data_IF_629690239331
#
_entry.id   IF_629690239331
#
_cell.length_a   1.000
_cell.length_b   1.000
_cell.length_c   1.000
_cell.angle_alpha   90.00
_cell.angle_beta   90.00
_cell.angle_gamma   90.00
#
_symmetry.space_group_name_H-M   'P 1'
#
loop_
_entity.id
_entity.type
_entity.pdbx_description
1 polymer ?
#
# COMPACT_ATOMS: atom_id res chain seq x y z
N UNK A 1 -67.31 -36.54 -48.98
CA UNK A 1 -66.94 -34.97 -49.03
C UNK A 1 -68.42 -34.33 -48.39
N UNK A 2 -68.59 -33.67 -46.97
CA UNK A 2 -67.12 -32.86 -47.02
C UNK A 2 -67.32 -32.91 -45.08
N UNK A 3 -66.18 -32.67 -44.78
CA UNK A 3 -65.63 -32.31 -43.59
C UNK A 3 -66.27 -31.15 -42.62
N UNK A 4 -66.54 -30.57 -41.48
CA UNK A 4 -65.39 -30.79 -40.40
C UNK A 4 -65.89 -30.18 -38.88
N UNK A 5 -65.22 -30.71 -37.96
CA UNK A 5 -64.13 -29.85 -37.48
C UNK A 5 -63.98 -30.69 -36.18
N UNK A 6 -62.86 -30.84 -35.69
CA UNK A 6 -62.19 -31.20 -34.65
C UNK A 6 -61.83 -30.14 -33.48
N UNK A 7 -62.93 -30.40 -32.42
CA UNK A 7 -62.26 -29.96 -31.34
C UNK A 7 -61.58 -30.26 -30.32
N UNK A 8 -60.38 -29.41 -30.33
CA UNK A 8 -58.76 -29.38 -29.79
C UNK A 8 -59.79 -28.87 -27.84
N UNK A 9 -59.29 -29.95 -27.19
CA UNK A 9 -59.65 -29.66 -25.62
C UNK A 9 -57.83 -29.47 -25.15
N UNK A 10 -57.75 -28.43 -25.07
CA UNK A 10 -56.69 -27.24 -24.86
C UNK A 10 -56.90 -26.83 -23.20
N UNK A 11 -57.23 -27.83 -22.34
CA UNK A 11 -56.80 -27.36 -20.57
C UNK A 11 -55.28 -27.38 -20.63
N UNK A 12 -54.45 -26.32 -21.08
CA UNK A 12 -53.06 -26.99 -20.53
C UNK A 12 -53.08 -25.63 -19.26
N UNK A 13 -52.26 -26.19 -17.95
CA UNK A 13 -52.35 -25.97 -16.54
C UNK A 13 -51.19 -25.16 -16.72
N UNK A 14 -51.90 -23.60 -17.20
CA UNK A 14 -50.64 -22.21 -17.39
C UNK A 14 -50.60 -21.69 -15.65
N UNK A 15 -50.73 -22.64 -15.02
CA UNK A 15 -51.08 -22.01 -13.51
C UNK A 15 -49.40 -22.64 -12.72
N UNK A 16 -48.71 -23.97 -13.28
CA UNK A 16 -47.78 -24.61 -12.37
C UNK A 16 -46.59 -23.93 -12.93
N UNK A 17 -46.28 -23.98 -14.39
CA UNK A 17 -44.84 -23.16 -14.67
C UNK A 17 -44.51 -21.47 -14.36
N UNK A 18 -45.40 -20.42 -14.13
CA UNK A 18 -45.72 -19.90 -13.65
C UNK A 18 -45.13 -19.71 -11.70
N UNK A 19 -44.98 -20.94 -10.94
CA UNK A 19 -45.04 -20.87 -9.81
C UNK A 19 -43.57 -21.22 -9.83
N UNK A 20 -43.29 -22.29 -10.71
CA UNK A 20 -41.84 -22.88 -10.92
C UNK A 20 -40.94 -21.53 -11.36
N UNK A 21 -40.86 -20.70 -12.21
CA UNK A 21 -40.60 -19.69 -12.40
C UNK A 21 -39.84 -18.48 -11.90
N UNK A 22 -41.03 -18.11 -10.86
CA UNK A 22 -40.42 -17.11 -10.08
C UNK A 22 -40.13 -18.02 -8.53
N UNK A 23 -40.06 -18.99 -8.61
CA UNK A 23 -38.76 -19.87 -7.41
C UNK A 23 -37.35 -20.06 -8.12
N UNK A 24 -37.44 -20.03 -9.37
CA UNK A 24 -36.37 -20.35 -9.85
C UNK A 24 -35.65 -18.71 -9.77
N UNK A 25 -36.45 -17.66 -10.13
CA UNK A 25 -36.08 -16.45 -9.91
C UNK A 25 -35.35 -16.03 -8.77
N UNK A 26 -36.31 -16.15 -7.70
CA UNK A 26 -36.20 -15.70 -5.99
C UNK A 26 -34.52 -16.17 -5.63
N UNK A 27 -34.62 -17.80 -6.09
CA UNK A 27 -33.41 -18.50 -5.85
C UNK A 27 -31.82 -17.97 -6.59
N UNK A 28 -32.09 -17.51 -7.37
CA UNK A 28 -30.99 -16.82 -8.29
C UNK A 28 -30.69 -15.30 -8.47
N UNK A 29 -32.09 -14.74 -7.60
CA UNK A 29 -31.23 -13.46 -7.00
C UNK A 29 -30.93 -13.60 -5.46
N UNK A 30 -31.00 -14.53 -4.73
CA UNK A 30 -30.45 -15.17 -3.23
C UNK A 30 -29.14 -15.12 -2.98
N UNK A 31 -28.71 -16.33 -4.51
CA UNK A 31 -27.36 -17.13 -4.64
C UNK A 31 -26.87 -15.57 -5.11
N UNK A 32 -26.97 -14.58 -5.90
CA UNK A 32 -26.13 -13.13 -6.39
C UNK A 32 -26.35 -12.64 -5.32
N UNK A 33 -26.51 -11.96 -4.43
CA UNK A 33 -26.23 -11.87 -3.26
C UNK A 33 -25.68 -12.37 -2.19
N UNK A 34 -25.98 -13.28 -2.40
CA UNK A 34 -24.80 -14.34 -1.40
C UNK A 34 -23.30 -14.09 -2.07
N UNK A 35 -23.18 -14.05 -3.47
CA UNK A 35 -21.81 -13.97 -4.06
C UNK A 35 -21.34 -12.71 -3.88
N UNK A 36 -21.92 -11.75 -4.29
CA UNK A 36 -21.54 -10.19 -4.26
C UNK A 36 -21.63 -10.35 -2.11
N UNK A 37 -21.92 -10.66 -1.45
CA UNK A 37 -21.16 -10.29 0.14
C UNK A 37 -19.90 -11.25 0.01
N UNK A 38 -19.83 -12.49 -0.31
CA UNK A 38 -18.86 -12.80 -0.22
C UNK A 38 -17.54 -12.28 -1.29
N UNK A 39 -17.65 -11.70 -1.89
CA UNK A 39 -16.58 -11.12 -3.20
C UNK A 39 -16.50 -9.82 -1.94
N UNK A 40 -17.41 -9.08 -1.36
CA UNK A 40 -16.80 -8.13 -0.48
C UNK A 40 -16.49 -8.08 0.93
N UNK A 41 -16.67 -9.24 1.26
CA UNK A 41 -16.11 -9.88 2.49
C UNK A 41 -14.85 -10.29 2.30
N UNK A 42 -14.15 -10.79 1.28
CA UNK A 42 -13.23 -11.42 0.89
C UNK A 42 -12.09 -9.86 0.30
N UNK A 43 -12.60 -9.30 -0.71
CA UNK A 43 -11.90 -7.59 -0.77
C UNK A 43 -11.48 -7.05 0.58
N UNK A 44 -12.53 -7.10 1.97
CA UNK A 44 -12.06 -6.51 2.88
C UNK A 44 -10.70 -7.07 3.90
N UNK A 45 -10.29 -8.79 3.78
CA UNK A 45 -10.10 -9.58 4.13
C UNK A 45 -8.32 -9.48 3.89
N UNK A 46 -8.58 -9.05 2.18
CA UNK A 46 -7.13 -8.88 1.16
C UNK A 46 -6.71 -7.49 1.16
N UNK A 47 -7.19 -6.45 1.82
CA UNK A 47 -6.48 -4.98 1.76
C UNK A 47 -5.15 -5.59 2.51
N UNK A 48 -4.23 -4.71 1.87
CA UNK A 48 -2.83 -4.74 2.04
C UNK A 48 -3.15 -3.69 3.57
N UNK A 49 -1.60 -3.79 4.71
CA UNK A 49 -1.50 -2.68 5.34
C UNK A 49 -2.06 -1.82 5.24
N UNK A 50 -2.52 -0.49 5.40
CA UNK A 50 -2.72 1.09 5.45
C UNK A 50 -1.20 1.32 6.05
N UNK A 51 0.07 1.99 5.08
CA UNK A 51 1.06 2.47 5.72
C UNK A 51 0.33 3.47 6.57
N UNK A 52 1.14 3.14 7.85
CA UNK A 52 0.91 4.11 8.87
C UNK A 52 1.35 5.57 8.62
N UNK A 53 -0.03 6.18 8.16
CA UNK A 53 0.22 7.94 8.24
C UNK A 53 1.24 8.42 9.09
N UNK A 54 2.48 8.70 8.48
CA UNK A 54 3.17 9.72 9.11
C UNK A 54 3.12 10.80 9.54
N UNK A 55 2.82 11.43 10.84
CA UNK A 55 2.34 12.61 11.65
C UNK A 55 3.39 13.37 10.38
N UNK A 56 2.41 14.60 10.41
CA UNK A 56 3.30 15.62 9.68
C UNK A 56 4.53 16.06 10.85
N UNK A 57 5.90 15.99 10.24
CA UNK A 57 6.93 16.61 10.91
C UNK A 57 5.80 17.95 10.36
N UNK A 58 6.82 19.05 11.68
CA UNK A 58 6.23 20.29 11.75
C UNK A 58 7.36 20.96 10.41
N UNK A 59 6.63 21.06 9.17
CA UNK A 59 7.81 21.63 8.17
C UNK A 59 8.44 22.88 8.50
N UNK A 60 9.71 22.92 8.32
CA UNK A 60 10.23 23.99 8.78
C UNK A 60 10.26 25.27 7.54
N UNK A 61 9.65 26.58 8.46
CA UNK A 61 8.74 27.82 7.31
C UNK A 61 9.14 27.39 6.27
N UNK A 62 8.47 27.48 5.24
CA UNK A 62 8.14 27.49 4.19
C UNK A 62 8.98 28.02 2.84
N UNK A 63 10.15 26.66 2.42
CA UNK A 63 11.16 26.84 1.18
C UNK A 63 10.35 27.29 0.38
N UNK A 64 10.36 28.07 -0.35
CA UNK A 64 9.57 29.11 -1.55
C UNK A 64 9.80 27.69 -2.45
N UNK A 65 8.87 27.93 -3.27
CA UNK A 65 8.67 26.67 -4.44
C UNK A 65 9.99 26.71 -5.34
N UNK A 66 11.00 27.85 -5.15
CA UNK A 66 12.05 27.94 -6.11
C UNK A 66 13.17 27.83 -5.38
N UNK A 67 13.24 27.51 -4.11
CA UNK A 67 14.61 27.18 -4.02
C UNK A 67 15.15 25.63 -4.13
N UNK A 68 16.33 25.56 -4.67
CA UNK A 68 16.55 24.06 -4.98
C UNK A 68 17.10 23.35 -3.48
N UNK A 69 16.17 21.88 -3.30
CA UNK A 69 16.75 21.12 -2.30
C UNK A 69 18.21 20.86 -2.51
N UNK A 70 19.38 20.91 -1.83
CA UNK A 70 19.93 20.16 -1.33
C UNK A 70 20.33 18.89 -0.41
N UNK A 71 20.23 17.59 -0.96
CA UNK A 71 20.59 16.51 -0.38
C UNK A 71 21.99 16.16 -0.33
N UNK A 72 22.20 15.25 0.65
CA UNK A 72 23.15 14.52 1.29
C UNK A 72 23.34 13.14 0.93
N UNK A 73 23.81 12.32 0.02
CA UNK A 73 24.27 10.88 0.56
C UNK A 73 24.87 10.66 1.72
N UNK A 74 23.89 9.89 2.67
CA UNK A 74 24.15 9.32 4.34
C UNK A 74 24.49 7.71 3.93
N UNK A 75 25.39 7.86 5.00
CA UNK A 75 25.64 6.10 5.13
C UNK A 75 25.53 5.88 6.51
N UNK A 76 25.09 4.73 7.02
CA UNK A 76 25.05 4.84 8.24
C UNK A 76 25.84 3.30 8.35
N UNK A 77 26.72 2.95 8.30
CA UNK A 77 27.22 1.53 8.29
C UNK A 77 28.79 1.57 9.19
N UNK A 78 29.12 2.78 9.33
CA UNK A 78 30.34 2.46 9.81
C UNK A 78 30.38 2.05 11.68
N UNK A 79 31.40 1.73 12.29
CA UNK A 79 31.65 1.02 13.10
C UNK A 79 33.00 1.49 13.78
N UNK A 80 33.44 1.13 14.96
CA UNK A 80 34.93 1.25 15.82
C UNK A 80 36.16 1.19 15.07
N UNK A 81 35.80 -0.22 14.10
CA UNK A 81 36.80 -0.85 13.15
C UNK A 81 36.72 -0.40 12.11
N UNK A 82 36.25 0.36 11.30
CA UNK A 82 36.02 1.38 9.94
C UNK A 82 37.23 2.08 10.05
N UNK A 83 37.62 3.24 10.92
CA UNK A 83 38.40 4.06 10.95
C UNK A 83 39.94 3.22 10.85
N UNK A 84 40.53 3.57 9.68
CA UNK A 84 42.05 3.14 9.75
C UNK A 84 42.46 3.58 8.53
N UNK A 85 43.88 4.16 8.31
CA UNK A 85 44.32 5.35 7.23
C UNK A 85 44.82 4.20 6.41
N UNK A 86 44.95 3.00 6.55
CA UNK A 86 45.02 1.70 5.39
C UNK A 86 44.02 1.22 5.44
N UNK A 87 42.75 1.60 4.99
CA UNK A 87 41.01 1.02 4.42
C UNK A 87 40.55 2.99 4.02
N UNK A 88 40.48 3.91 4.44
CA UNK A 88 39.83 4.86 4.00
C UNK A 88 41.47 5.83 3.62
N UNK A 89 41.23 6.91 2.82
CA UNK A 89 41.86 8.02 2.53
C UNK A 89 41.89 9.22 3.51
N UNK A 90 40.74 9.40 4.18
CA UNK A 90 40.33 10.16 5.19
C UNK A 90 39.97 9.76 6.56
N UNK A 91 39.76 10.32 7.54
CA UNK A 91 39.45 10.14 8.92
C UNK A 91 38.39 11.21 9.27
N UNK A 92 37.37 11.20 10.10
CA UNK A 92 36.51 11.86 10.77
C UNK A 92 37.35 12.43 11.90
N UNK A 93 36.77 13.71 12.42
CA UNK A 93 37.81 14.42 12.96
C UNK A 93 37.73 13.55 14.81
N UNK A 94 36.25 12.98 14.95
CA UNK A 94 36.21 11.99 15.91
C UNK A 94 36.35 10.94 15.26
N UNK A 95 36.11 9.85 15.78
CA UNK A 95 36.20 8.21 15.64
C UNK A 95 34.51 8.15 16.04
N UNK A 96 33.69 7.24 14.89
CA UNK A 96 32.57 6.99 15.80
C UNK A 96 31.75 5.41 15.04
N UNK A 97 31.01 5.24 16.23
CA UNK A 97 29.94 3.96 15.44
C UNK A 97 28.42 4.75 14.96
N UNK A 98 28.02 4.63 13.64
CA UNK A 98 26.65 5.13 12.63
C UNK A 98 25.76 4.88 13.53
N UNK A 99 25.88 3.88 14.65
CA UNK A 99 24.73 3.41 15.79
C UNK A 99 24.46 4.05 16.71
N UNK A 100 25.25 5.07 17.00
CA UNK A 100 25.21 6.25 18.41
C UNK A 100 24.59 7.09 18.09
N UNK A 101 23.14 7.13 19.26
CA UNK A 101 22.27 8.23 18.68
C UNK A 101 22.97 9.67 18.63
N UNK A 102 23.92 10.11 19.82
CA UNK A 102 24.95 11.55 19.48
C UNK A 102 25.61 11.56 18.43
N UNK A 103 25.95 10.87 18.00
CA UNK A 103 26.47 10.69 16.58
C UNK A 103 25.51 11.09 15.70
N UNK A 104 24.63 10.62 15.53
CA UNK A 104 23.43 10.80 14.72
C UNK A 104 23.59 12.45 14.29
N UNK A 105 22.83 12.86 15.87
CA UNK A 105 22.26 14.33 16.77
C UNK A 105 23.28 15.36 16.05
N UNK A 106 24.67 15.09 15.90
CA UNK A 106 25.46 15.56 15.85
C UNK A 106 25.76 16.02 14.16
N UNK A 107 25.62 14.99 13.11
CA UNK A 107 25.52 14.78 11.78
C UNK A 107 23.76 15.70 11.67
N UNK A 108 23.59 15.36 12.12
CA UNK A 108 21.69 16.32 11.97
C UNK A 108 22.28 17.77 11.90
N UNK A 109 23.06 18.18 13.24
CA UNK A 109 23.63 19.73 13.52
C UNK A 109 24.37 20.54 12.40
N UNK A 110 25.62 19.42 11.87
CA UNK A 110 26.77 19.87 11.05
C UNK A 110 26.14 19.96 9.40
N UNK A 111 24.73 19.23 9.31
CA UNK A 111 23.94 19.30 8.11
C UNK A 111 22.93 20.65 7.77
N UNK A 112 22.38 20.67 8.90
CA UNK A 112 21.41 22.00 9.36
C UNK A 112 22.81 23.27 9.06
N UNK A 113 23.48 23.68 9.76
CA UNK A 113 24.80 24.11 9.75
C UNK A 113 25.06 25.04 8.15
N UNK A 114 25.42 23.82 7.41
CA UNK A 114 25.76 23.32 6.28
C UNK A 114 24.73 23.71 4.71
N UNK A 115 23.33 23.81 5.38
CA UNK A 115 22.23 24.38 4.36
C UNK A 115 21.93 22.79 3.67
N UNK A 116 22.05 21.74 4.29
CA UNK A 116 21.65 20.86 3.77
C UNK A 116 20.02 20.00 4.46
N UNK A 117 19.49 20.12 3.36
CA UNK A 117 17.85 20.08 3.77
C UNK A 117 17.84 18.60 4.39
N UNK A 118 17.94 17.86 3.59
CA UNK A 118 17.81 16.34 3.67
C UNK A 118 18.91 15.17 3.51
N UNK A 119 18.69 14.40 4.10
CA UNK A 119 19.77 12.81 3.78
C UNK A 119 19.10 12.05 2.93
N UNK A 120 19.99 11.24 2.25
CA UNK A 120 19.44 10.72 1.24
C UNK A 120 20.18 8.75 1.44
N UNK A 121 19.65 8.29 2.59
CA UNK A 121 20.71 7.09 3.43
C UNK A 121 20.39 6.02 2.63
N UNK A 122 21.88 5.32 2.46
CA UNK A 122 21.90 4.42 1.91
C UNK A 122 21.24 3.14 2.81
N UNK A 123 20.60 2.18 1.66
CA UNK A 123 19.56 0.92 3.14
C UNK A 123 20.05 -0.57 1.92
N UNK A 124 20.17 -0.98 2.63
CA UNK A 124 20.02 -2.60 1.93
C UNK A 124 18.83 -3.18 1.75
N UNK A 125 17.89 -3.14 2.47
CA UNK A 125 16.91 -3.79 3.43
C UNK A 125 16.65 -4.56 4.49
N UNK A 126 15.41 -4.71 4.67
CA UNK A 126 15.59 -5.40 6.24
C UNK A 126 16.33 -6.71 6.38
N UNK A 127 17.09 -7.54 5.67
CA UNK A 127 17.87 -8.77 5.43
C UNK A 127 19.12 -8.21 5.77
N UNK A 128 19.69 -6.52 5.24
CA UNK A 128 21.21 -6.68 5.23
C UNK A 128 21.59 -6.86 3.39
#
# INVERSE_FOLDING_TARGET
MTQDTVQFDSTIPVADERAETNLHLGWRIFITLLLLLLVALLSVLLQPARPASSAPLERPALQSTSDPLVLALYYSWFDEQSWSPATLSDLPAEPYASRDRGVMGRHIDQAKAAGIDAFVVAWYGPSG
#
